data_IF_490390743821
#
_entry.id   IF_490390743821
#
_cell.length_a   1.000
_cell.length_b   1.000
_cell.length_c   1.000
_cell.angle_alpha   90.00
_cell.angle_beta   90.00
_cell.angle_gamma   90.00
#
_symmetry.space_group_name_H-M   'P 1'
#
loop_
_entity.id
_entity.type
_entity.pdbx_description
1 polymer ?
#
# COMPACT_ATOMS: atom_id res chain seq x y z
N UNK A 1 21.74 -4.68 -78.42
CA UNK A 1 22.66 -5.15 -78.40
C UNK A 1 23.01 -4.51 -76.63
N UNK A 2 22.76 -5.53 -75.32
CA UNK A 2 23.54 -5.33 -74.29
C UNK A 2 24.18 -4.36 -73.68
N UNK A 3 23.18 -3.71 -72.59
CA UNK A 3 23.94 -3.70 -71.22
C UNK A 3 22.77 -2.87 -70.30
N UNK A 4 23.23 -3.58 -69.11
CA UNK A 4 22.03 -3.67 -67.98
C UNK A 4 23.16 -3.02 -66.48
N UNK A 5 21.99 -1.91 -65.91
CA UNK A 5 22.48 -1.39 -64.81
C UNK A 5 21.66 -0.63 -64.17
N UNK A 6 20.65 -1.07 -63.36
CA UNK A 6 20.49 -1.30 -61.51
C UNK A 6 21.29 -0.48 -60.89
N UNK A 7 20.17 0.68 -60.06
CA UNK A 7 19.89 1.41 -59.09
C UNK A 7 18.62 1.77 -58.56
N UNK A 8 17.98 1.16 -57.44
CA UNK A 8 18.03 1.21 -56.27
C UNK A 8 17.94 1.74 -55.52
N UNK A 9 16.31 1.68 -54.63
CA UNK A 9 15.55 2.34 -53.86
C UNK A 9 15.34 4.03 -53.24
N UNK A 10 14.20 4.18 -52.88
CA UNK A 10 14.05 3.90 -51.88
C UNK A 10 12.27 4.26 -51.55
N UNK A 11 11.73 3.51 -50.96
CA UNK A 11 10.53 3.68 -50.06
C UNK A 11 10.43 4.01 -48.69
N UNK A 12 10.23 5.36 -48.79
CA UNK A 12 9.88 5.50 -47.24
C UNK A 12 8.78 6.27 -46.46
N UNK A 13 7.85 5.44 -45.77
CA UNK A 13 6.48 5.71 -45.73
C UNK A 13 6.47 6.78 -44.71
N UNK A 14 5.28 7.46 -44.49
CA UNK A 14 4.79 8.61 -43.70
C UNK A 14 4.78 7.25 -42.24
N UNK A 15 5.09 8.05 -41.22
CA UNK A 15 4.70 7.91 -39.75
C UNK A 15 4.41 9.37 -39.14
N UNK A 16 3.09 9.21 -38.97
CA UNK A 16 2.28 10.48 -38.38
C UNK A 16 3.20 9.95 -36.07
N UNK A 17 3.67 10.92 -35.40
CA UNK A 17 3.66 10.78 -34.45
C UNK A 17 2.06 10.86 -33.82
N UNK A 18 1.75 9.13 -33.37
CA UNK A 18 0.28 8.77 -32.46
C UNK A 18 1.08 9.57 -31.27
N UNK A 19 -0.06 10.35 -31.35
CA UNK A 19 -0.45 11.10 -29.55
C UNK A 19 -0.01 9.80 -28.50
N UNK A 20 1.12 10.35 -27.65
CA UNK A 20 1.09 9.25 -26.47
C UNK A 20 0.25 10.16 -25.41
N UNK A 21 -1.05 9.26 -25.37
CA UNK A 21 -1.99 9.48 -24.68
C UNK A 21 -0.89 9.12 -22.95
N UNK A 22 0.05 10.11 -23.00
CA UNK A 22 0.23 10.17 -21.11
C UNK A 22 -0.82 10.04 -20.58
N UNK A 23 -1.27 8.94 -19.97
CA UNK A 23 -2.10 8.26 -18.88
C UNK A 23 -1.26 8.85 -17.93
N UNK A 24 -1.55 10.16 -16.97
CA UNK A 24 -1.04 9.85 -15.87
C UNK A 24 -2.30 9.23 -14.94
N UNK A 25 -1.37 8.00 -15.16
CA UNK A 25 -1.81 6.59 -14.09
C UNK A 25 -1.62 7.47 -12.46
N UNK A 26 -2.98 7.34 -11.65
CA UNK A 26 -2.80 8.15 -10.55
C UNK A 26 -1.04 7.32 -10.05
N UNK A 27 0.05 7.79 -9.55
CA UNK A 27 0.40 7.59 -8.45
C UNK A 27 -0.13 6.64 -7.32
N UNK A 28 0.35 5.77 -7.80
CA UNK A 28 -0.62 4.50 -6.67
C UNK A 28 -0.83 4.86 -5.09
N UNK A 29 -2.28 5.09 -4.58
CA UNK A 29 -2.33 5.80 -3.40
C UNK A 29 -1.56 5.10 -2.41
N UNK A 30 -0.81 5.63 -1.73
CA UNK A 30 0.26 5.01 -1.24
C UNK A 30 -0.89 4.71 0.07
N UNK A 31 -0.66 3.32 -0.04
CA UNK A 31 -1.26 2.33 1.38
C UNK A 31 -1.58 2.99 2.73
N UNK A 32 -2.38 3.90 3.01
CA UNK A 32 -2.60 4.47 4.42
C UNK A 32 -2.76 3.31 5.66
N UNK A 33 -1.65 3.56 6.39
CA UNK A 33 -2.08 2.62 7.83
C UNK A 33 -3.20 3.02 8.28
N UNK A 34 -3.71 1.76 8.74
CA UNK A 34 -5.04 1.82 9.70
C UNK A 34 -5.59 0.65 10.80
N UNK A 35 -6.44 0.94 11.46
CA UNK A 35 -6.41 0.15 12.87
C UNK A 35 -7.57 -0.55 11.46
N UNK A 36 -8.70 -0.70 10.84
CA UNK A 36 -9.69 -1.09 9.58
C UNK A 36 -9.26 -1.72 9.12
N UNK A 37 -7.89 -1.58 7.78
CA UNK A 37 -7.90 -2.07 6.70
C UNK A 37 -6.66 -2.73 6.84
N UNK A 38 -5.39 -2.68 7.48
CA UNK A 38 -4.04 -2.65 8.45
C UNK A 38 -4.32 -4.35 8.92
N UNK A 39 -3.40 -5.45 8.73
CA UNK A 39 -3.51 -6.43 9.28
C UNK A 39 -2.61 -6.34 10.57
N UNK A 40 -2.46 -6.63 11.58
CA UNK A 40 -2.31 -6.54 12.71
C UNK A 40 -0.68 -6.59 12.77
N UNK A 41 -0.62 -8.47 11.96
CA UNK A 41 0.96 -8.46 11.69
C UNK A 41 1.68 -7.24 11.11
N UNK A 42 1.01 -6.69 9.81
CA UNK A 42 1.73 -5.69 9.27
C UNK A 42 2.38 -4.53 10.30
N UNK A 43 1.05 -4.41 10.86
CA UNK A 43 1.63 -2.64 12.00
C UNK A 43 2.86 -3.06 13.03
N UNK A 44 2.40 -4.45 12.98
CA UNK A 44 3.79 -5.13 14.10
C UNK A 44 4.97 -4.89 13.38
N UNK A 45 4.87 -5.23 12.37
CA UNK A 45 6.05 -5.46 11.54
C UNK A 45 6.92 -4.10 10.86
N UNK A 46 6.37 -2.96 11.11
CA UNK A 46 6.69 -1.87 10.87
C UNK A 46 7.09 -0.96 12.28
N UNK A 47 8.63 -0.82 12.35
CA UNK A 47 8.77 0.05 13.86
C UNK A 47 8.07 1.36 14.07
N UNK A 48 7.39 2.21 13.44
CA UNK A 48 6.74 3.70 13.79
C UNK A 48 5.52 3.03 14.05
N UNK A 49 5.05 2.14 13.14
CA UNK A 49 3.12 2.00 13.69
C UNK A 49 3.32 1.10 14.57
N UNK A 50 4.11 0.06 15.40
CA UNK A 50 4.30 -0.67 16.55
C UNK A 50 4.54 -0.12 17.49
N UNK A 51 5.78 1.15 17.25
CA UNK A 51 5.77 2.60 18.74
C UNK A 51 4.03 3.09 18.87
N UNK A 52 3.38 3.12 17.92
CA UNK A 52 1.73 3.59 17.87
C UNK A 52 1.22 2.70 18.90
N UNK A 53 1.37 1.38 18.26
CA UNK A 53 0.39 0.33 19.32
C UNK A 53 1.04 -0.10 20.66
N UNK A 54 2.13 0.43 20.74
CA UNK A 54 2.52 -0.04 21.99
C UNK A 54 2.33 1.46 22.85
N UNK A 55 2.11 2.47 22.41
CA UNK A 55 2.29 3.61 23.12
C UNK A 55 0.35 3.66 23.64
N UNK A 56 -0.44 2.83 22.95
CA UNK A 56 -1.80 2.61 22.31
C UNK A 56 -2.41 1.42 23.51
N UNK A 57 -1.50 -0.06 23.69
CA UNK A 57 -1.80 -0.60 24.21
C UNK A 57 -0.49 -1.50 24.35
N UNK A 58 0.06 -1.01 25.31
CA UNK A 58 1.17 -1.51 26.37
C UNK A 58 1.17 -3.09 26.27
N UNK A 59 2.68 -3.45 26.04
CA UNK A 59 2.72 -4.54 25.87
C UNK A 59 1.97 -6.18 24.21
N UNK A 60 1.63 -5.36 23.43
CA UNK A 60 0.66 -6.06 22.19
C UNK A 60 1.90 -6.72 21.41
N UNK A 61 2.88 -6.10 20.94
CA UNK A 61 3.72 -6.86 20.22
C UNK A 61 4.59 -7.84 21.23
N UNK A 62 4.11 -8.20 22.51
CA UNK A 62 4.98 -9.49 23.25
C UNK A 62 4.10 -10.51 23.76
N UNK A 63 2.66 -10.22 23.09
CA UNK A 63 1.52 -10.89 24.23
C UNK A 63 1.34 -12.27 22.98
N UNK A 64 1.44 -13.21 23.55
CA UNK A 64 1.35 -14.59 22.85
C UNK A 64 -0.28 -14.30 22.74
N UNK A 65 -0.82 -13.97 23.01
CA UNK A 65 -2.50 -14.41 22.63
C UNK A 65 -2.59 -13.39 21.07
N UNK A 66 -2.03 -12.52 20.64
CA UNK A 66 -1.84 -11.76 19.56
C UNK A 66 -1.33 -12.62 18.56
N UNK A 67 -0.81 -14.09 18.56
CA UNK A 67 -0.52 -14.75 17.55
C UNK A 67 -1.26 -15.17 16.59
N UNK A 68 -2.86 -15.53 17.45
CA UNK A 68 -3.98 -16.38 16.65
C UNK A 68 -4.58 -14.84 15.82
N UNK A 69 -4.70 -14.30 15.91
CA UNK A 69 -5.28 -13.04 16.17
C UNK A 69 -4.46 -12.00 14.74
N UNK A 70 -3.29 -12.17 14.93
CA UNK A 70 -2.65 -11.19 14.01
C UNK A 70 -2.58 -10.73 12.58
N UNK A 71 -3.35 -11.72 12.21
CA UNK A 71 -3.71 -11.90 10.62
C UNK A 71 -5.28 -11.14 10.22
N UNK A 72 -5.49 -10.71 11.41
CA UNK A 72 -6.85 -9.59 11.13
C UNK A 72 -6.66 -8.38 11.28
N UNK A 73 -7.31 -7.40 11.50
CA UNK A 73 -7.53 -5.99 11.44
C UNK A 73 -7.76 -5.66 13.25
N UNK A 74 -7.27 -4.23 13.46
CA UNK A 74 -7.95 -3.69 14.78
C UNK A 74 -9.62 -4.58 15.14
N UNK A 75 -9.94 -3.54 14.04
CA UNK A 75 -11.02 -3.36 13.99
C UNK A 75 -12.20 -4.76 13.88
N UNK A 76 -11.11 -5.88 12.99
CA UNK A 76 -11.91 -7.13 13.23
C UNK A 76 -12.08 -7.80 14.79
N UNK A 77 -11.02 -7.61 15.50
CA UNK A 77 -10.27 -8.31 16.38
C UNK A 77 -11.51 -7.33 17.53
N UNK A 78 -11.55 -6.28 17.75
CA UNK A 78 -12.82 -5.84 18.37
C UNK A 78 -14.19 -6.65 18.64
N UNK A 79 -14.51 -7.18 17.51
CA UNK A 79 -15.88 -8.32 17.71
C UNK A 79 -15.60 -9.17 18.89
N UNK A 80 -14.27 -9.47 19.13
CA UNK A 80 -14.45 -10.84 20.43
C UNK A 80 -13.94 -9.78 21.32
N UNK A 81 -13.40 -8.26 21.67
CA UNK A 81 -12.56 -7.90 23.00
C UNK A 81 -13.01 -6.29 22.87
N UNK A 82 -14.46 -6.15 22.76
CA UNK A 82 -15.14 -4.79 22.56
C UNK A 82 -14.37 -3.82 23.72
N UNK A 83 -14.41 -4.62 24.69
CA UNK A 83 -14.48 -3.60 26.08
C UNK A 83 -12.83 -3.09 26.54
N UNK A 84 -12.03 -4.00 25.50
CA UNK A 84 -10.17 -3.75 25.43
C UNK A 84 -9.85 -3.06 24.25
N UNK A 85 -10.78 -2.96 23.25
CA UNK A 85 -10.50 -2.20 21.61
C UNK A 85 -11.85 -1.53 21.56
N UNK A 86 -12.18 -0.54 22.83
CA UNK A 86 -12.96 0.37 22.37
C UNK A 86 -13.22 1.33 21.34
N UNK A 87 -13.97 2.24 20.61
CA UNK A 87 -14.26 2.29 19.10
C UNK A 87 -13.10 3.93 19.34
N UNK A 88 -13.03 4.64 20.24
CA UNK A 88 -12.90 5.91 20.82
C UNK A 88 -10.78 5.57 21.11
N UNK A 89 -10.64 4.02 21.25
CA UNK A 89 -9.11 3.60 21.41
C UNK A 89 -8.54 3.33 19.92
N UNK A 90 -9.27 2.70 18.63
CA UNK A 90 -9.12 2.60 17.54
C UNK A 90 -8.92 4.18 16.50
N UNK A 91 -9.91 4.75 17.48
CA UNK A 91 -9.72 5.84 16.10
C UNK A 91 -8.58 6.73 16.68
N UNK A 92 -7.99 7.02 18.22
CA UNK A 92 -6.81 7.81 18.89
C UNK A 92 -5.48 6.67 18.36
N UNK A 93 -5.74 5.66 17.72
CA UNK A 93 -4.67 4.69 17.09
C UNK A 93 -4.61 5.51 15.88
N UNK A 94 -5.88 5.34 14.86
CA UNK A 94 -5.90 5.66 13.53
C UNK A 94 -5.03 7.12 13.62
N UNK A 95 -5.58 8.03 14.13
CA UNK A 95 -4.90 9.60 14.24
C UNK A 95 -3.42 9.68 14.90
N UNK A 96 -2.93 8.52 14.88
CA UNK A 96 -1.23 8.49 15.25
C UNK A 96 -0.67 7.77 14.00
N UNK A 97 -1.35 6.88 13.69
CA UNK A 97 -1.12 6.27 12.74
C UNK A 97 -0.90 6.87 11.03
N UNK A 98 -1.86 7.87 11.09
CA UNK A 98 -1.81 9.09 9.85
C UNK A 98 -0.79 10.16 9.59
N UNK A 99 0.04 9.63 10.62
CA UNK A 99 1.34 10.51 10.90
C UNK A 99 2.27 10.33 10.41
N UNK A 100 2.22 8.91 10.19
CA UNK A 100 3.36 8.06 9.69
C UNK A 100 3.23 8.17 7.86
N UNK A 101 4.67 8.21 7.58
CA UNK A 101 4.68 7.87 6.04
C UNK A 101 3.74 6.57 5.80
N UNK A 102 2.97 6.53 4.45
CA UNK A 102 2.42 6.00 3.95
C UNK A 102 3.50 4.78 3.69
N UNK A 103 2.49 3.26 3.57
CA UNK A 103 2.84 1.90 4.22
C UNK A 103 3.77 0.98 2.60
#
# INVERSE_FOLDING_TARGET
MKSLVLALALLATAAVPAAALAEDAPAAAQAAWSTANTPLADLLANAEAKAVLEKHIPGISTNPEVEPVKGLSLKAIQAYAPDRLPDTLLAAIDADLAKLPAK
#
